data_IF_594118012414
#
_entry.id   IF_594118012414
#
_cell.length_a   1.000
_cell.length_b   1.000
_cell.length_c   1.000
_cell.angle_alpha   90.00
_cell.angle_beta   90.00
_cell.angle_gamma   90.00
#
_symmetry.space_group_name_H-M   'P 1'
#
loop_
_entity.id
_entity.type
_entity.pdbx_description
1 polymer ?
#
# COMPACT_ATOMS: atom_id res chain seq x y z
N UNK A 1 -34.16 -11.63 -21.36
CA UNK A 1 -34.95 -11.86 -22.75
C UNK A 1 -34.73 -12.89 -23.63
N UNK A 2 -35.91 -13.60 -24.30
CA UNK A 2 -35.79 -14.22 -25.08
C UNK A 2 -36.31 -13.59 -26.66
N UNK A 3 -36.19 -14.03 -27.74
CA UNK A 3 -37.38 -13.93 -28.80
C UNK A 3 -37.17 -12.39 -29.42
N UNK A 4 -36.11 -11.92 -30.27
CA UNK A 4 -36.15 -10.32 -30.96
C UNK A 4 -36.66 -10.52 -32.33
N UNK A 5 -37.86 -10.10 -32.76
CA UNK A 5 -38.21 -9.86 -34.46
C UNK A 5 -37.89 -8.13 -34.80
N UNK A 6 -36.99 -8.44 -35.46
CA UNK A 6 -36.88 -6.80 -36.64
C UNK A 6 -37.58 -6.65 -37.53
N UNK A 7 -38.19 -5.46 -37.75
CA UNK A 7 -38.95 -5.42 -38.65
C UNK A 7 -37.74 -4.21 -39.36
N UNK A 8 -38.27 -4.39 -40.66
CA UNK A 8 -37.47 -3.83 -41.46
C UNK A 8 -38.85 -2.77 -42.33
N UNK A 9 -37.95 -1.57 -42.94
CA UNK A 9 -38.63 -0.42 -43.61
C UNK A 9 -39.62 -0.66 -44.75
N UNK A 10 -38.83 -1.87 -45.13
CA UNK A 10 -39.99 -2.35 -46.66
C UNK A 10 -40.78 -3.76 -45.91
N UNK A 11 -41.27 -3.36 -44.83
CA UNK A 11 -42.15 -4.11 -44.37
C UNK A 11 -41.90 -5.82 -43.83
N UNK A 12 -40.58 -5.96 -44.37
CA UNK A 12 -40.11 -7.71 -43.66
C UNK A 12 -39.67 -7.87 -42.21
N UNK A 13 -40.23 -8.94 -42.49
CA UNK A 13 -40.20 -8.99 -40.57
C UNK A 13 -38.81 -10.49 -40.65
N UNK A 14 -38.14 -10.19 -39.77
CA UNK A 14 -37.16 -11.66 -39.24
C UNK A 14 -37.02 -12.04 -37.99
N UNK A 15 -37.21 -13.22 -37.60
CA UNK A 15 -37.72 -13.74 -36.68
C UNK A 15 -36.49 -14.72 -36.47
N UNK A 16 -35.78 -15.23 -35.31
CA UNK A 16 -34.81 -15.75 -35.02
C UNK A 16 -35.27 -17.52 -34.87
N UNK A 17 -34.79 -18.61 -35.73
CA UNK A 17 -35.04 -19.66 -36.19
C UNK A 17 -35.58 -20.14 -34.78
N UNK A 18 -36.75 -20.68 -34.66
CA UNK A 18 -37.38 -21.90 -33.28
C UNK A 18 -37.99 -20.85 -31.89
N UNK A 19 -38.41 -19.50 -32.41
CA UNK A 19 -39.11 -18.52 -31.86
C UNK A 19 -40.86 -19.19 -31.17
N UNK A 20 -41.88 -19.12 -31.04
CA UNK A 20 -43.23 -19.39 -30.83
C UNK A 20 -44.13 -18.27 -30.63
N UNK A 21 -43.97 -17.65 -30.09
CA UNK A 21 -45.36 -15.97 -29.44
C UNK A 21 -44.51 -14.88 -28.99
N UNK A 22 -44.94 -14.21 -29.73
CA UNK A 22 -44.33 -12.47 -29.78
C UNK A 22 -45.39 -11.26 -29.24
N UNK A 23 -44.84 -10.35 -28.52
CA UNK A 23 -45.28 -8.87 -28.39
C UNK A 23 -44.76 -7.86 -28.81
N UNK A 24 -45.66 -6.97 -29.07
CA UNK A 24 -44.91 -5.46 -29.65
C UNK A 24 -44.83 -4.13 -28.24
N UNK A 25 -43.73 -3.78 -28.18
CA UNK A 25 -43.23 -2.81 -27.56
C UNK A 25 -43.98 -1.07 -28.29
N UNK A 26 -44.38 -0.40 -27.92
CA UNK A 26 -44.85 1.13 -28.41
C UNK A 26 -43.70 1.79 -27.45
N UNK A 27 -43.08 2.96 -28.38
CA UNK A 27 -42.15 3.94 -27.72
C UNK A 27 -43.28 4.80 -27.18
N UNK A 28 -42.29 5.34 -26.01
CA UNK A 28 -42.74 6.07 -24.94
C UNK A 28 -41.82 7.56 -25.51
N UNK A 29 -42.90 8.86 -25.95
CA UNK A 29 -42.55 9.99 -26.80
C UNK A 29 -41.75 10.84 -25.71
N UNK A 30 -41.76 10.83 -24.13
CA UNK A 30 -41.20 11.17 -23.17
C UNK A 30 -39.54 10.96 -22.55
N UNK A 31 -39.31 9.68 -23.25
CA UNK A 31 -37.92 9.36 -22.86
C UNK A 31 -37.33 10.33 -23.69
N UNK A 32 -35.90 11.50 -22.60
CA UNK A 32 -35.36 12.65 -22.85
C UNK A 32 -35.52 13.22 -22.82
N UNK A 33 -37.34 13.95 -22.02
CA UNK A 33 -37.47 15.26 -22.03
C UNK A 33 -36.93 16.24 -20.24
N UNK A 34 -36.64 15.03 -19.64
CA UNK A 34 -36.25 15.54 -18.20
C UNK A 34 -34.66 15.39 -18.20
N UNK A 35 -34.01 16.32 -17.39
CA UNK A 35 -32.41 16.81 -17.30
C UNK A 35 -31.62 15.21 -16.68
N UNK A 36 -31.23 14.16 -17.20
CA UNK A 36 -30.66 12.97 -17.05
C UNK A 36 -29.46 13.30 -17.46
N UNK A 37 -28.98 14.58 -17.14
CA UNK A 37 -27.09 14.57 -18.05
C UNK A 37 -26.74 13.25 -17.00
N UNK A 38 -25.94 12.43 -18.25
CA UNK A 38 -24.76 12.11 -18.04
C UNK A 38 -24.38 11.15 -16.42
N UNK A 39 -24.85 9.71 -16.78
CA UNK A 39 -24.40 8.84 -15.44
C UNK A 39 -22.90 8.42 -15.67
N UNK A 40 -22.18 9.07 -14.71
CA UNK A 40 -20.47 8.13 -14.78
C UNK A 40 -20.91 6.45 -14.32
N UNK A 41 -19.93 5.94 -15.14
CA UNK A 41 -19.84 4.49 -14.62
C UNK A 41 -20.62 3.62 -16.08
N UNK A 42 -21.68 3.99 -16.69
CA UNK A 42 -21.48 2.90 -18.01
C UNK A 42 -20.95 3.73 -18.96
N UNK A 43 -19.73 2.17 -19.26
CA UNK A 43 -18.62 2.07 -20.24
C UNK A 43 -19.50 1.88 -21.68
N UNK A 44 -19.43 3.02 -22.17
CA UNK A 44 -19.95 3.68 -23.43
C UNK A 44 -19.02 2.98 -24.31
N UNK A 45 -18.35 2.09 -24.84
CA UNK A 45 -17.56 1.68 -25.74
C UNK A 45 -18.05 0.07 -26.26
N UNK A 46 -17.88 0.08 -27.72
CA UNK A 46 -18.31 -0.97 -28.33
C UNK A 46 -17.20 -1.53 -28.98
N UNK A 47 -16.81 -3.24 -29.32
CA UNK A 47 -15.41 -3.55 -30.04
C UNK A 47 -16.05 -3.72 -31.49
N UNK A 48 -15.66 -3.27 -32.60
CA UNK A 48 -15.73 -3.18 -34.03
C UNK A 48 -15.98 -5.04 -33.65
N UNK A 49 -16.50 -5.66 -34.60
CA UNK A 49 -16.69 -6.57 -35.44
C UNK A 49 -17.28 -7.16 -36.78
N UNK A 50 -17.23 -8.17 -37.07
CA UNK A 50 -17.65 -8.79 -38.19
C UNK A 50 -18.88 -7.85 -38.84
N UNK A 51 -19.75 -7.69 -37.86
CA UNK A 51 -21.56 -6.60 -38.33
C UNK A 51 -21.05 -5.05 -37.89
N UNK A 52 -19.93 -5.08 -37.25
CA UNK A 52 -19.60 -3.45 -36.71
C UNK A 52 -18.21 -3.25 -37.47
N UNK A 53 -17.96 -2.11 -38.66
CA UNK A 53 -16.67 -1.74 -38.88
C UNK A 53 -16.16 -0.48 -38.32
N UNK A 54 -15.52 -0.31 -38.10
CA UNK A 54 -14.65 1.28 -37.90
C UNK A 54 -14.43 2.25 -38.87
N UNK A 55 -15.63 3.39 -38.26
CA UNK A 55 -15.80 4.34 -39.40
C UNK A 55 -14.45 5.14 -39.67
N UNK A 56 -13.86 4.84 -39.21
CA UNK A 56 -12.54 5.53 -39.15
C UNK A 56 -11.45 5.08 -40.62
N UNK A 57 -10.86 3.47 -40.17
CA UNK A 57 -10.03 2.59 -40.71
C UNK A 57 -10.96 1.86 -41.02
N UNK A 58 -12.29 1.67 -41.10
CA UNK A 58 -12.76 0.38 -42.01
C UNK A 58 -12.70 -1.25 -41.24
N UNK A 59 -11.51 -1.25 -40.27
CA UNK A 59 -11.50 -2.61 -39.97
C UNK A 59 -12.39 -3.02 -38.94
N UNK A 60 -12.74 -4.36 -38.83
CA UNK A 60 -13.87 -5.25 -38.35
C UNK A 60 -13.29 -5.61 -37.16
N UNK A 61 -12.05 -5.55 -36.20
CA UNK A 61 -11.51 -5.84 -35.53
C UNK A 61 -10.82 -4.71 -34.55
N UNK A 62 -10.31 -4.99 -33.49
CA UNK A 62 -9.52 -4.19 -32.49
C UNK A 62 -10.25 -2.52 -31.96
N UNK A 63 -10.14 -2.09 -32.96
CA UNK A 63 -11.15 -0.91 -32.94
C UNK A 63 -12.16 -0.38 -32.06
N UNK A 64 -12.76 0.27 -31.17
CA UNK A 64 -13.77 0.38 -30.56
C UNK A 64 -14.49 1.93 -30.81
N UNK A 65 -16.11 1.84 -30.85
CA UNK A 65 -16.89 3.04 -30.79
C UNK A 65 -17.73 2.96 -29.87
N UNK A 66 -18.13 4.32 -29.92
CA UNK A 66 -19.05 5.32 -28.89
C UNK A 66 -20.51 4.19 -28.96
N UNK A 67 -20.75 3.69 -27.84
CA UNK A 67 -22.08 3.42 -27.78
C UNK A 67 -23.07 3.59 -27.82
N UNK A 68 -23.27 4.86 -27.67
CA UNK A 68 -24.67 6.26 -27.46
C UNK A 68 -24.88 6.04 -28.89
N UNK A 69 -24.47 5.94 -30.11
CA UNK A 69 -24.84 5.50 -31.40
C UNK A 69 -23.86 4.62 -32.22
N UNK A 70 -24.07 3.66 -32.47
CA UNK A 70 -23.64 2.82 -33.01
C UNK A 70 -23.30 2.92 -34.74
N UNK A 71 -24.24 3.84 -34.97
CA UNK A 71 -24.33 3.71 -36.59
C UNK A 71 -23.78 4.91 -36.92
N UNK A 72 -23.71 6.05 -35.89
CA UNK A 72 -22.92 7.36 -35.65
C UNK A 72 -22.09 7.45 -34.68
N UNK A 73 -21.23 6.83 -34.53
CA UNK A 73 -20.49 7.23 -32.94
C UNK A 73 -20.04 8.62 -33.09
N UNK A 74 -20.40 9.09 -31.89
CA UNK A 74 -19.74 10.44 -31.37
C UNK A 74 -18.15 10.31 -31.12
N UNK A 75 -17.52 8.92 -30.90
CA UNK A 75 -15.79 9.04 -30.54
C UNK A 75 -15.72 7.46 -31.50
N UNK A 76 -14.44 7.73 -31.45
CA UNK A 76 -13.64 6.22 -32.11
C UNK A 76 -12.33 6.05 -31.28
N UNK A 77 -11.74 4.69 -31.00
CA UNK A 77 -10.70 4.45 -30.49
C UNK A 77 -10.21 4.10 -32.05
N UNK A 78 -9.19 4.23 -32.64
CA UNK A 78 -8.76 3.67 -34.06
C UNK A 78 -7.08 3.76 -33.68
N UNK A 79 -6.47 2.86 -34.25
CA UNK A 79 -4.63 2.55 -34.89
C UNK A 79 -4.59 3.46 -35.89
N UNK A 80 -4.95 4.11 -36.02
CA UNK A 80 -4.68 5.49 -37.09
C UNK A 80 -4.80 7.00 -36.67
N UNK A 81 -3.52 7.44 -36.64
CA UNK A 81 -2.90 8.43 -36.24
C UNK A 81 -3.69 10.03 -36.42
N UNK A 82 -3.76 9.72 -38.24
CA UNK A 82 -3.76 10.71 -38.59
C UNK A 82 -5.41 11.45 -38.85
N UNK A 83 -5.43 12.61 -38.05
CA UNK A 83 -7.37 12.62 -37.74
C UNK A 83 -7.79 13.07 -36.79
N UNK A 84 -6.71 12.24 -35.78
CA UNK A 84 -6.60 12.23 -33.74
C UNK A 84 -6.69 13.13 -33.27
N UNK A 85 -7.43 12.71 -31.88
CA UNK A 85 -7.24 14.24 -31.43
C UNK A 85 -6.13 14.23 -30.62
N UNK A 86 -5.78 12.56 -30.71
CA UNK A 86 -4.54 12.80 -29.63
C UNK A 86 -4.26 10.90 -29.48
N UNK A 87 -2.87 10.68 -28.74
CA UNK A 87 -2.89 9.23 -27.90
C UNK A 87 -3.89 9.05 -27.17
N UNK A 88 -4.32 7.76 -26.97
CA UNK A 88 -4.87 7.20 -25.89
C UNK A 88 -4.51 5.47 -25.58
N UNK A 89 -3.26 5.39 -25.45
CA UNK A 89 -2.73 4.26 -25.34
C UNK A 89 -1.85 4.22 -26.42
N UNK A 90 -0.78 2.39 -26.30
CA UNK A 90 0.19 2.38 -26.94
C UNK A 90 -0.71 1.69 -28.46
N UNK A 91 -0.57 2.90 -29.46
CA UNK A 91 -0.93 2.67 -30.46
C UNK A 91 -1.88 2.72 -31.23
N UNK A 92 -3.07 3.30 -29.77
CA UNK A 92 -4.38 3.49 -30.14
C UNK A 92 -4.40 5.36 -29.71
N UNK A 93 -5.57 5.74 -30.72
CA UNK A 93 -5.74 6.77 -30.68
C UNK A 93 -7.15 7.70 -30.92
N UNK A 94 -7.86 8.18 -30.16
CA UNK A 94 -8.90 8.97 -30.13
C UNK A 94 -9.57 10.14 -30.86
N UNK A 95 -10.75 9.83 -31.41
CA UNK A 95 -11.12 10.32 -32.67
C UNK A 95 -12.63 11.20 -32.47
N UNK A 96 -13.05 12.23 -32.11
CA UNK A 96 -14.03 12.39 -32.09
C UNK A 96 -15.01 13.10 -33.34
N UNK A 97 -16.05 12.43 -33.20
CA UNK A 97 -16.50 12.89 -34.61
C UNK A 97 -17.64 13.82 -34.71
N UNK A 98 -18.08 14.56 -33.36
CA UNK A 98 -19.07 15.18 -33.35
C UNK A 98 -18.12 16.13 -32.56
N UNK A 99 -19.04 17.26 -33.48
CA UNK A 99 -18.22 18.78 -33.03
C UNK A 99 -18.43 19.21 -31.54
N UNK A 100 -19.07 18.79 -31.38
CA UNK A 100 -20.13 18.55 -29.67
C UNK A 100 -19.41 18.64 -28.16
N UNK A 101 -18.69 17.20 -28.74
CA UNK A 101 -18.11 16.19 -27.57
C UNK A 101 -17.34 17.17 -26.79
N UNK A 102 -17.26 16.80 -25.79
CA UNK A 102 -16.49 17.81 -24.74
C UNK A 102 -14.91 17.58 -25.15
N UNK A 103 -14.24 18.60 -25.54
CA UNK A 103 -12.68 18.91 -26.03
C UNK A 103 -12.26 19.44 -24.78
N UNK A 104 -12.22 18.84 -23.43
CA UNK A 104 -11.45 19.42 -22.41
C UNK A 104 -10.01 19.44 -22.84
N UNK A 105 -9.65 20.36 -22.87
CA UNK A 105 -8.03 20.94 -23.51
C UNK A 105 -7.16 20.79 -22.21
N UNK A 106 -7.62 20.38 -21.22
CA UNK A 106 -7.31 20.37 -19.97
C UNK A 106 -7.84 18.84 -19.33
N UNK A 107 -7.00 17.46 -19.92
CA UNK A 107 -7.46 16.29 -19.18
C UNK A 107 -5.73 16.50 -18.22
N UNK A 108 -5.78 17.10 -17.50
CA UNK A 108 -4.64 17.49 -16.19
C UNK A 108 -4.82 16.33 -15.37
N UNK A 109 -5.62 15.44 -15.61
CA UNK A 109 -4.94 14.00 -15.02
C UNK A 109 -5.31 13.21 -15.78
N UNK A 110 -4.63 12.00 -16.13
CA UNK A 110 -5.13 10.62 -16.82
C UNK A 110 -6.34 9.91 -16.27
N UNK A 111 -6.53 10.23 -14.61
CA UNK A 111 -7.52 9.47 -13.88
C UNK A 111 -8.40 10.62 -13.48
N UNK A 112 -9.75 10.44 -13.51
CA UNK A 112 -10.80 11.65 -12.39
C UNK A 112 -10.43 11.76 -11.53
N UNK A 113 -11.58 12.99 -11.00
CA UNK A 113 -11.34 13.39 -9.77
C UNK A 113 -12.45 12.49 -8.74
N UNK A 114 -12.04 11.71 -7.97
CA UNK A 114 -13.01 11.17 -6.65
C UNK A 114 -12.83 11.12 -5.26
N UNK A 115 -14.14 10.80 -4.40
CA UNK A 115 -14.04 11.08 -3.18
C UNK A 115 -14.11 9.48 -2.90
N UNK A 116 -14.10 8.62 -3.91
CA UNK A 116 -14.10 7.01 -3.21
C UNK A 116 -12.96 6.84 -3.96
N UNK A 117 -12.38 5.36 -2.82
CA UNK A 117 -10.89 5.09 -3.37
C UNK A 117 -10.81 4.63 -4.84
N UNK A 118 -9.66 4.54 -5.25
CA UNK A 118 -9.26 4.44 -6.66
C UNK A 118 -9.37 2.81 -6.53
N UNK A 119 -9.63 1.99 -7.71
CA UNK A 119 -9.57 0.58 -7.30
C UNK A 119 -8.29 -0.14 -8.80
N UNK A 120 -7.66 -0.95 -8.16
CA UNK A 120 -6.41 -1.46 -8.88
C UNK A 120 -6.59 -2.77 -9.14
N UNK A 121 -7.76 -3.58 -10.27
CA UNK A 121 -8.13 -4.25 -10.23
C UNK A 121 -7.32 -4.91 -11.59
N UNK A 122 -7.49 -6.44 -11.61
CA UNK A 122 -7.00 -7.33 -13.18
C UNK A 122 -7.87 -7.10 -13.81
N UNK A 123 -7.29 -6.79 -15.48
CA UNK A 123 -7.96 -6.61 -16.86
C UNK A 123 -8.91 -5.66 -16.92
N UNK A 124 -9.46 -5.22 -18.29
CA UNK A 124 -9.95 -4.24 -18.59
C UNK A 124 -11.86 -4.52 -18.06
N UNK A 125 -11.51 -5.54 -18.18
CA UNK A 125 -13.42 -6.11 -17.82
C UNK A 125 -13.63 -5.61 -16.38
N UNK A 126 -12.71 -5.96 -15.18
CA UNK A 126 -13.23 -5.52 -14.00
C UNK A 126 -12.85 -3.68 -13.80
N UNK A 127 -11.85 -2.97 -14.72
CA UNK A 127 -12.57 -1.62 -14.84
C UNK A 127 -13.45 -1.12 -14.71
N UNK A 128 -14.41 -1.54 -16.41
CA UNK A 128 -15.19 -1.62 -16.86
C UNK A 128 -17.05 -1.59 -15.37
N UNK A 129 -16.71 -3.43 -14.72
CA UNK A 129 -17.30 -3.40 -13.18
C UNK A 129 -17.22 -2.61 -12.10
N UNK A 130 -15.74 -2.22 -11.81
CA UNK A 130 -15.71 -1.43 -10.75
C UNK A 130 -16.43 0.11 -11.43
N UNK A 131 -16.36 0.60 -12.74
CA UNK A 131 -16.86 1.83 -13.11
C UNK A 131 -18.69 1.74 -13.04
N UNK A 132 -19.00 0.15 -13.37
CA UNK A 132 -20.38 0.30 -12.87
C UNK A 132 -20.75 0.55 -11.38
N UNK A 133 -19.91 0.16 -10.38
CA UNK A 133 -20.14 0.87 -8.79
C UNK A 133 -19.95 1.88 -8.74
N UNK A 134 -19.77 2.51 -9.84
CA UNK A 134 -19.62 3.84 -9.24
C UNK A 134 -17.59 4.62 -9.10
N UNK A 135 -16.74 3.48 -9.31
CA UNK A 135 -15.55 3.54 -9.18
C UNK A 135 -14.32 4.07 -10.09
N UNK A 136 -13.51 5.27 -9.85
CA UNK A 136 -12.36 5.12 -10.42
C UNK A 136 -11.20 4.13 -10.33
N UNK A 137 -11.44 2.98 -11.88
CA UNK A 137 -10.47 1.99 -11.26
C UNK A 137 -9.36 1.83 -12.43
N UNK A 138 -8.19 1.41 -12.19
CA UNK A 138 -7.55 0.70 -12.79
C UNK A 138 -6.63 -0.52 -13.28
N UNK A 139 -6.82 -0.79 -14.76
CA UNK A 139 -6.67 -2.55 -15.20
C UNK A 139 -5.02 -2.59 -15.48
N UNK A 140 -4.50 -3.82 -14.64
CA UNK A 140 -3.26 -4.45 -15.34
C UNK A 140 -3.65 -5.52 -16.13
N UNK A 141 -2.88 -4.88 -17.12
CA UNK A 141 -2.87 -6.36 -18.22
C UNK A 141 -2.76 -7.74 -18.10
N UNK A 142 -1.76 -8.38 -16.83
CA UNK A 142 -2.05 -9.38 -16.33
C UNK A 142 -1.25 -8.89 -14.86
N UNK A 143 -2.04 -9.77 -14.01
CA UNK A 143 -0.97 -9.86 -12.67
C UNK A 143 0.44 -9.79 -12.15
N UNK A 144 1.18 -10.02 -13.35
CA UNK A 144 2.66 -9.60 -12.94
C UNK A 144 2.73 -8.61 -13.84
N UNK A 145 1.93 -7.66 -14.77
CA UNK A 145 2.43 -6.74 -15.88
C UNK A 145 1.81 -5.28 -15.07
N UNK A 146 2.64 -4.25 -15.83
CA UNK A 146 2.19 -2.63 -15.48
C UNK A 146 2.24 -1.90 -14.67
N UNK A 147 3.24 -3.32 -13.78
CA UNK A 147 3.93 -2.26 -12.59
C UNK A 147 4.44 -1.13 -12.13
N UNK A 148 5.16 -1.08 -13.35
CA UNK A 148 5.93 0.28 -13.96
C UNK A 148 5.15 1.59 -14.31
N UNK A 149 4.15 0.97 -15.15
CA UNK A 149 3.22 2.38 -15.41
C UNK A 149 2.31 2.79 -14.47
N UNK A 150 1.98 1.97 -13.39
CA UNK A 150 1.12 1.91 -12.22
C UNK A 150 2.10 3.54 -11.22
N UNK A 151 3.18 3.28 -11.28
CA UNK A 151 4.16 4.17 -10.44
C UNK A 151 3.85 5.91 -11.06
N UNK A 152 3.94 5.74 -12.48
CA UNK A 152 3.90 6.80 -13.35
C UNK A 152 2.11 7.50 -13.30
N UNK A 153 1.48 6.96 -12.58
CA UNK A 153 0.46 7.41 -12.31
C UNK A 153 -0.19 8.25 -11.31
N UNK A 154 -0.89 9.43 -11.63
CA UNK A 154 -1.12 10.08 -10.49
C UNK A 154 -2.43 9.33 -9.23
N UNK A 155 -1.19 8.94 -8.18
CA UNK A 155 -2.07 8.10 -7.23
C UNK A 155 -1.76 8.51 -6.13
N UNK A 156 -0.81 9.39 -6.24
CA UNK A 156 0.21 10.30 -4.64
C UNK A 156 -1.29 10.97 -4.09
N UNK A 157 -0.98 10.37 -2.59
CA UNK A 157 -2.14 10.78 -1.80
C UNK A 157 -3.33 10.16 -1.83
N UNK A 158 -3.71 9.42 -2.95
CA UNK A 158 -5.46 9.02 -3.19
C UNK A 158 -5.53 8.19 -1.98
N UNK A 159 -6.56 7.85 -2.06
CA UNK A 159 -7.19 6.46 -0.77
C UNK A 159 -7.21 5.23 -2.01
N UNK A 160 -6.43 3.94 -1.96
CA UNK A 160 -6.26 3.23 -2.63
C UNK A 160 -6.76 1.72 -2.11
N UNK A 161 -7.42 0.75 -3.21
CA UNK A 161 -7.69 -0.62 -3.14
C UNK A 161 -7.45 -1.63 -3.96
N UNK A 162 -6.37 -2.20 -3.64
CA UNK A 162 -5.60 -3.40 -4.18
C UNK A 162 -6.42 -4.89 -4.31
N UNK A 163 -7.16 -4.93 -5.31
CA UNK A 163 -8.38 -5.95 -5.36
C UNK A 163 -7.34 -7.58 -5.77
N UNK A 164 -7.17 -8.43 -5.81
CA UNK A 164 -6.93 -9.59 -5.87
C UNK A 164 -7.64 -10.90 -6.63
N UNK A 165 -7.47 -11.46 -7.23
CA UNK A 165 -8.35 -12.11 -8.76
C UNK A 165 -7.89 -13.55 -7.69
N UNK A 166 -9.38 -14.67 -7.95
CA UNK A 166 -9.11 -15.90 -7.25
C UNK A 166 -8.82 -16.80 -8.24
N UNK A 167 -7.50 -16.93 -8.71
CA UNK A 167 -6.84 -17.36 -10.37
C UNK A 167 -5.62 -18.65 -9.79
N UNK A 168 -5.89 -19.60 -8.31
CA UNK A 168 -4.92 -20.37 -8.58
C UNK A 168 -3.54 -19.88 -7.39
N UNK A 169 -4.06 -18.80 -6.83
CA UNK A 169 -3.01 -18.56 -6.07
C UNK A 169 -1.42 -17.27 -6.93
N UNK A 170 -1.97 -17.03 -7.98
CA UNK A 170 -1.40 -15.98 -8.96
C UNK A 170 -2.21 -14.94 -8.73
N UNK A 171 -3.65 -14.18 -8.82
CA UNK A 171 -3.53 -13.38 -8.11
C UNK A 171 -3.62 -12.32 -7.15
N UNK A 172 -3.13 -13.32 -5.74
CA UNK A 172 -2.90 -12.68 -4.81
C UNK A 172 -1.43 -12.51 -4.91
N UNK A 173 -0.26 -13.28 -5.30
CA UNK A 173 0.70 -12.70 -5.53
C UNK A 173 0.88 -11.33 -6.84
N UNK A 174 0.05 -11.48 -7.51
CA UNK A 174 -0.03 -10.09 -8.20
C UNK A 174 -0.78 -8.78 -7.65
N UNK A 175 -1.56 -9.41 -6.76
CA UNK A 175 -2.13 -7.81 -5.55
C UNK A 175 -1.25 -7.97 -4.68
N UNK A 176 -0.51 -8.51 -4.15
CA UNK A 176 0.82 -7.86 -3.27
C UNK A 176 1.78 -6.88 -4.15
N UNK A 177 2.29 -7.51 -5.25
CA UNK A 177 2.95 -6.45 -5.31
C UNK A 177 2.32 -5.48 -6.76
N UNK A 178 1.08 -5.12 -6.64
CA UNK A 178 0.75 -4.21 -6.58
C UNK A 178 0.21 -3.13 -5.83
N UNK A 179 0.05 -3.53 -4.42
CA UNK A 179 -0.31 -3.52 -3.22
C UNK A 179 1.76 -2.56 -2.75
N UNK A 180 2.27 -3.69 -3.00
CA UNK A 180 3.52 -3.06 -3.01
C UNK A 180 4.17 -1.99 -3.04
N UNK A 181 4.12 -2.09 -4.34
CA UNK A 181 4.50 -1.04 -5.10
C UNK A 181 3.66 0.88 -5.32
N UNK A 182 2.26 0.50 -4.64
CA UNK A 182 1.42 1.86 -4.60
C UNK A 182 1.33 2.24 -3.28
N UNK A 183 2.25 1.49 -2.61
CA UNK A 183 2.45 1.56 -1.32
C UNK A 183 3.41 2.71 -0.41
N UNK A 184 4.57 2.72 -1.40
CA UNK A 184 4.94 4.00 -1.73
C UNK A 184 4.59 4.96 -2.22
N UNK A 185 3.41 5.15 -2.41
CA UNK A 185 3.00 6.85 -3.25
C UNK A 185 1.89 7.12 -1.75
N UNK A 186 1.14 6.13 -1.71
CA UNK A 186 0.54 6.14 -0.55
C UNK A 186 -0.02 5.74 0.55
N UNK A 187 0.15 5.72 1.54
CA UNK A 187 0.20 5.30 2.91
C UNK A 187 -1.66 4.73 3.33
N UNK A 188 -2.67 5.76 2.21
CA UNK A 188 -4.59 4.96 2.75
C UNK A 188 -4.49 4.18 1.26
N UNK A 189 -3.86 2.70 1.96
CA UNK A 189 -3.73 1.74 0.97
C UNK A 189 -4.67 0.38 1.51
N UNK A 190 -5.26 0.11 0.96
CA UNK A 190 -6.00 -1.47 1.49
C UNK A 190 -5.36 -2.64 0.36
N UNK A 191 -5.72 -4.13 0.82
CA UNK A 191 -5.78 -5.06 -0.15
C UNK A 191 -7.09 -6.18 0.56
N UNK A 192 -7.75 -6.17 -0.83
CA UNK A 192 -9.06 -7.18 -0.56
C UNK A 192 -8.90 -7.86 -1.75
N UNK A 193 -9.45 -9.79 -0.85
CA UNK A 193 -9.70 -10.82 -1.81
C UNK A 193 -10.74 -10.94 -2.07
N UNK A 194 -11.38 -10.93 -3.37
CA UNK A 194 -12.83 -12.09 -3.61
C UNK A 194 -12.84 -12.84 -3.08
N UNK A 195 -14.35 -13.03 -2.31
CA UNK A 195 -14.86 -14.50 -1.99
C UNK A 195 -14.71 -15.82 -2.38
N UNK A 196 -14.71 -16.65 -1.73
CA UNK A 196 -14.26 -17.65 -2.19
C UNK A 196 -15.32 -18.28 -3.63
N UNK A 197 -15.00 -19.04 -4.38
CA UNK A 197 -15.86 -19.28 -5.69
C UNK A 197 -16.28 -17.80 -6.36
N UNK A 198 -15.38 -16.93 -6.44
CA UNK A 198 -15.79 -15.86 -6.88
C UNK A 198 -14.53 -15.33 -7.88
N UNK A 199 -14.26 -15.35 -9.01
CA UNK A 199 -13.27 -15.77 -9.79
C UNK A 199 -12.74 -13.82 -9.96
N UNK A 200 -13.43 -13.52 -10.69
CA UNK A 200 -13.01 -11.73 -10.82
C UNK A 200 -13.70 -10.50 -10.20
N UNK A 201 -13.58 -9.49 -10.43
CA UNK A 201 -15.16 -8.54 -9.58
C UNK A 201 -15.97 -8.00 -10.71
N UNK A 202 -15.90 -8.77 -12.28
CA UNK A 202 -17.01 -8.62 -12.51
C UNK A 202 -17.84 -9.49 -12.40
N UNK A 203 -17.40 -10.72 -12.05
CA UNK A 203 -18.25 -11.82 -11.46
C UNK A 203 -19.05 -11.88 -9.83
N UNK A 204 -18.03 -10.90 -9.28
CA UNK A 204 -18.44 -10.16 -8.30
C UNK A 204 -19.81 -9.26 -8.38
N UNK A 205 -19.81 -8.31 -9.46
CA UNK A 205 -20.32 -7.81 -9.28
C UNK A 205 -22.09 -8.57 -9.90
N UNK A 206 -21.85 -9.65 -11.00
CA UNK A 206 -22.71 -10.33 -11.31
C UNK A 206 -23.42 -11.09 -10.58
N UNK A 207 -22.58 -11.21 -8.96
CA UNK A 207 -23.25 -12.45 -8.42
C UNK A 207 -24.35 -11.02 -7.18
N UNK A 208 -24.22 -10.17 -7.60
CA UNK A 208 -25.12 -9.46 -6.60
C UNK A 208 -24.39 -7.85 -5.78
N UNK A 209 -22.46 -8.08 -5.88
CA UNK A 209 -22.12 -6.92 -5.17
C UNK A 209 -22.84 -5.48 -5.86
N UNK A 210 -22.78 -5.16 -4.61
CA UNK A 210 -23.36 -3.56 -4.76
C UNK A 210 -21.90 -2.66 -3.99
N UNK A 211 -21.89 -1.17 -4.43
CA UNK A 211 -20.82 -0.14 -4.27
C UNK A 211 -20.66 0.04 -2.81
N UNK A 212 -21.84 -0.31 -1.50
CA UNK A 212 -21.99 -0.39 -0.21
C UNK A 212 -21.40 -1.37 0.53
N UNK A 213 -21.83 -2.93 -0.33
CA UNK A 213 -20.88 -3.72 0.34
C UNK A 213 -19.33 -3.85 0.36
N UNK A 214 -18.95 -3.29 -1.20
CA UNK A 214 -17.71 -2.91 -1.47
C UNK A 214 -17.28 -2.15 -0.62
N UNK A 215 -17.03 -0.81 -0.55
CA UNK A 215 -17.05 0.53 1.06
C UNK A 215 -16.97 -0.19 2.08
N UNK A 216 -18.24 -1.22 2.23
CA UNK A 216 -17.69 -2.16 3.79
C UNK A 216 -16.54 -2.63 3.64
N UNK A 217 -16.32 -3.58 2.55
CA UNK A 217 -15.07 -4.87 2.64
C UNK A 217 -13.76 -3.48 2.65
N UNK A 218 -13.57 -2.93 2.25
CA UNK A 218 -12.38 -1.19 2.25
C UNK A 218 -12.13 -0.56 3.61
N UNK A 219 -13.38 -0.40 4.25
CA UNK A 219 -13.08 -0.12 5.43
C UNK A 219 -12.81 -1.02 6.47
N UNK A 220 -13.05 -2.15 6.50
CA UNK A 220 -13.04 -3.29 7.24
C UNK A 220 -11.33 -3.56 6.63
N UNK A 221 -11.14 -3.40 6.11
CA UNK A 221 -9.61 -4.19 5.69
C UNK A 221 -8.81 -3.33 6.33
N UNK A 222 -7.51 -4.10 7.04
CA UNK A 222 -6.51 -3.56 7.57
C UNK A 222 -5.74 -2.47 6.42
N UNK A 223 -5.31 -1.38 6.85
CA UNK A 223 -4.56 -0.50 6.37
C UNK A 223 -2.94 -0.95 6.86
N UNK A 224 -2.01 -1.11 5.81
CA UNK A 224 -0.66 -1.34 6.06
C UNK A 224 -0.14 -1.16 7.31
N UNK A 225 0.07 -2.33 8.36
CA UNK A 225 1.19 -1.51 9.20
C UNK A 225 2.59 -1.11 8.55
N UNK A 226 3.03 -0.06 9.03
CA UNK A 226 4.38 0.28 8.46
C UNK A 226 5.43 -0.13 7.95
N UNK A 227 5.90 0.11 6.59
CA UNK A 227 6.73 -0.61 5.94
C UNK A 227 7.81 -1.70 6.49
N UNK A 228 7.14 -3.28 5.97
CA UNK A 228 7.91 -4.45 6.38
C UNK A 228 9.05 -4.60 5.16
N UNK A 229 9.59 -3.12 4.16
CA UNK A 229 10.38 -3.21 3.47
C UNK A 229 11.68 -2.81 3.25
N UNK A 230 12.73 -3.17 3.38
CA UNK A 230 14.19 -2.59 3.60
C UNK A 230 14.41 -1.85 2.62
N UNK A 231 15.18 -0.65 2.09
CA UNK A 231 16.01 -0.61 1.03
C UNK A 231 16.79 -0.97 0.20
N UNK A 232 17.39 -2.12 1.24
CA UNK A 232 18.25 -2.92 0.43
C UNK A 232 18.39 -4.08 1.95
N UNK A 233 19.09 -5.52 1.23
CA UNK A 233 19.69 -6.55 2.07
C UNK A 233 20.68 -6.27 3.04
N UNK A 234 21.40 -4.91 2.63
CA UNK A 234 22.85 -4.78 3.60
C UNK A 234 22.96 -5.11 4.88
N UNK A 235 23.59 -5.68 5.80
CA UNK A 235 23.01 -5.67 7.03
C UNK A 235 23.07 -4.71 7.66
N UNK A 236 24.36 -2.93 7.41
CA UNK A 236 23.86 -2.20 7.93
C UNK A 236 22.70 -1.42 7.87
N UNK A 237 21.71 -1.63 6.47
CA UNK A 237 20.44 -0.76 6.60
C UNK A 237 19.68 -1.54 7.48
N UNK A 238 19.62 -2.67 7.87
CA UNK A 238 18.84 -3.92 8.42
C UNK A 238 19.42 -3.48 10.08
N UNK A 239 20.43 -3.59 10.28
CA UNK A 239 20.76 -3.42 11.40
C UNK A 239 20.75 -1.70 12.14
N UNK A 240 20.62 -0.62 10.89
CA UNK A 240 19.90 0.59 11.10
C UNK A 240 18.09 0.97 12.26
N UNK A 241 17.32 -0.10 10.94
CA UNK A 241 16.15 -0.45 11.18
C UNK A 241 15.35 -1.10 12.19
N UNK A 242 16.30 -1.97 12.55
CA UNK A 242 16.47 -2.94 14.38
C UNK A 242 16.34 -1.83 15.36
N UNK A 243 17.97 -1.47 15.13
CA UNK A 243 17.91 0.00 16.30
C UNK A 243 16.85 1.00 16.67
N UNK A 244 16.48 1.61 14.93
CA UNK A 244 14.99 2.34 15.38
C UNK A 244 14.40 1.94 15.63
N UNK A 245 13.73 0.92 16.03
CA UNK A 245 12.29 0.27 16.01
C UNK A 245 12.27 -0.27 17.04
N UNK A 246 13.45 -1.37 17.89
CA UNK A 246 13.63 -1.75 18.76
C UNK A 246 14.27 -1.93 19.94
N UNK A 247 15.48 -0.87 19.74
CA UNK A 247 16.87 -0.76 20.48
C UNK A 247 16.78 0.49 20.88
N UNK A 248 15.95 1.54 20.63
CA UNK A 248 15.97 2.70 21.20
C UNK A 248 14.81 3.03 22.18
N UNK A 249 15.81 3.56 23.46
CA UNK A 249 14.79 3.91 24.26
C UNK A 249 14.96 5.87 24.96
N UNK A 250 14.02 6.50 24.48
CA UNK A 250 14.79 7.82 24.64
C UNK A 250 15.75 8.06 23.86
N UNK A 251 15.40 8.45 22.40
CA UNK A 251 16.98 7.91 21.82
C UNK A 251 18.36 7.91 22.03
N UNK A 252 18.44 6.82 22.50
CA UNK A 252 19.57 6.33 23.02
C UNK A 252 19.43 4.32 22.99
N UNK A 253 20.34 3.64 22.52
CA UNK A 253 20.54 2.21 22.32
C UNK A 253 20.49 1.76 23.75
N UNK A 254 19.60 0.36 23.54
CA UNK A 254 19.30 0.23 25.41
C UNK A 254 20.06 -1.05 25.26
N UNK A 255 20.67 -1.44 24.11
CA UNK A 255 21.80 -2.65 24.12
C UNK A 255 22.84 -1.56 23.97
N UNK A 256 24.36 -2.29 23.87
CA UNK A 256 25.75 -1.89 24.19
C UNK A 256 26.95 -2.33 24.36
N UNK A 257 27.76 -2.72 23.78
CA UNK A 257 29.21 -3.41 23.36
C UNK A 257 29.85 -3.27 24.49
N UNK A 258 30.38 -3.74 25.58
CA UNK A 258 31.71 -3.28 26.59
C UNK A 258 32.30 -4.67 26.71
N UNK A 259 33.25 -4.36 27.08
CA UNK A 259 34.19 -5.48 27.04
C UNK A 259 34.56 -6.75 26.22
N UNK A 260 33.86 -6.33 25.15
CA UNK A 260 33.14 -8.08 24.17
C UNK A 260 32.20 -8.44 25.02
N UNK A 261 31.37 -7.69 26.06
CA UNK A 261 29.98 -8.75 26.51
C UNK A 261 29.09 -7.38 25.93
N UNK A 262 27.81 -8.20 25.41
CA UNK A 262 26.36 -7.41 24.98
C UNK A 262 25.66 -7.20 26.76
N UNK A 263 25.20 -6.14 26.56
CA UNK A 263 24.94 -5.59 27.66
C UNK A 263 23.65 -5.16 27.29
N UNK A 264 22.77 -5.30 28.46
CA UNK A 264 21.27 -4.58 27.87
C UNK A 264 20.44 -3.53 28.98
N UNK A 265 20.37 -2.39 28.83
CA UNK A 265 19.57 -1.64 29.82
C UNK A 265 18.34 -1.75 30.66
N UNK A 266 17.48 -1.99 31.46
CA UNK A 266 16.89 -2.15 31.97
C UNK A 266 16.74 -2.14 33.51
N UNK A 267 16.21 -2.09 34.13
CA UNK A 267 15.69 -1.54 35.42
C UNK A 267 16.47 -0.73 35.73
N UNK A 268 16.73 0.50 35.24
CA UNK A 268 18.03 1.30 35.57
C UNK A 268 19.34 1.39 35.69
N UNK A 269 19.44 0.33 35.21
CA UNK A 269 21.12 -0.34 34.84
C UNK A 269 20.98 -1.40 33.97
N UNK A 270 22.05 -1.04 33.50
CA UNK A 270 23.10 -2.05 32.20
C UNK A 270 23.32 -3.69 33.14
N UNK A 271 22.77 -4.72 32.29
CA UNK A 271 23.28 -5.91 32.93
C UNK A 271 23.48 -6.87 31.70
N UNK A 272 23.94 -7.96 32.06
CA UNK A 272 24.59 -8.70 30.95
C UNK A 272 23.17 -9.71 30.27
N UNK A 273 23.31 -9.15 28.68
CA UNK A 273 22.83 -10.20 28.10
C UNK A 273 22.96 -10.97 27.33
N UNK A 274 22.82 -12.92 26.96
CA UNK A 274 22.86 -13.26 26.46
C UNK A 274 23.27 -13.36 24.75
N UNK A 275 24.24 -13.37 24.34
CA UNK A 275 24.09 -13.11 22.45
C UNK A 275 23.18 -13.85 21.95
N UNK A 276 22.61 -15.08 22.51
CA UNK A 276 21.66 -16.25 21.91
C UNK A 276 20.09 -15.19 21.92
N UNK A 277 19.50 -14.54 23.26
CA UNK A 277 18.64 -14.39 23.68
C UNK A 277 18.40 -12.99 22.53
N UNK A 278 19.38 -12.29 22.10
CA UNK A 278 19.85 -10.72 21.25
C UNK A 278 19.60 -11.58 19.82
N UNK A 279 19.80 -12.94 19.65
CA UNK A 279 19.99 -13.46 18.02
C UNK A 279 18.51 -13.78 18.21
N UNK A 280 17.89 -14.56 18.85
CA UNK A 280 16.02 -14.58 18.93
C UNK A 280 15.48 -13.51 18.30
N UNK A 281 15.84 -12.32 19.23
CA UNK A 281 14.86 -11.10 19.13
C UNK A 281 15.11 -10.79 17.30
N UNK A 282 16.63 -10.71 16.58
CA UNK A 282 16.55 -10.19 15.58
C UNK A 282 15.92 -11.58 14.81
N UNK A 283 15.71 -12.64 14.91
CA UNK A 283 15.31 -13.34 14.02
C UNK A 283 13.42 -12.94 14.01
N UNK A 284 12.96 -12.90 14.94
CA UNK A 284 11.62 -12.25 15.30
C UNK A 284 11.33 -11.12 14.83
N UNK A 285 12.24 -10.29 14.91
CA UNK A 285 12.61 -9.07 13.79
C UNK A 285 12.57 -9.21 12.59
N UNK A 286 13.18 -9.68 11.61
CA UNK A 286 13.51 -10.06 10.64
C UNK A 286 12.02 -11.13 10.39
N UNK A 287 11.41 -11.73 10.62
CA UNK A 287 10.40 -12.79 10.28
C UNK A 287 9.31 -12.22 9.48
N UNK A 288 9.16 -12.54 7.89
CA UNK A 288 8.43 -11.41 7.36
C UNK A 288 8.90 -10.32 6.54
N UNK A 289 9.74 -9.70 7.08
CA UNK A 289 10.98 -8.25 6.28
C UNK A 289 10.63 -9.28 4.94
N UNK A 290 11.03 -8.05 4.16
CA UNK A 290 11.20 -7.99 2.41
C UNK A 290 12.03 -7.08 2.34
N UNK A 291 13.13 -7.25 1.55
CA UNK A 291 14.03 -5.82 1.07
C UNK A 291 13.67 -5.12 -0.95
N UNK A 292 14.16 -4.37 -0.80
CA UNK A 292 14.23 -3.79 -2.70
C UNK A 292 15.23 -4.48 -3.32
N UNK A 293 15.59 -5.39 -3.81
CA UNK A 293 16.33 -5.37 -4.68
C UNK A 293 16.68 -5.37 -6.33
N UNK A 294 17.85 -4.24 -6.62
CA UNK A 294 17.26 -3.74 -7.67
C UNK A 294 18.71 -4.81 -8.76
N UNK A 295 17.91 -4.39 -9.72
CA UNK A 295 18.64 -5.67 -10.65
C UNK A 295 19.41 -4.80 -11.57
N UNK A 296 20.04 -5.65 -12.38
CA UNK A 296 21.64 -4.96 -13.80
C UNK A 296 21.12 -3.93 -14.40
N UNK A 297 19.91 -3.46 -14.76
CA UNK A 297 19.02 -2.73 -15.37
C UNK A 297 18.48 -1.66 -14.97
N UNK A 298 19.11 -1.75 -13.56
CA UNK A 298 18.21 -0.58 -12.63
C UNK A 298 16.77 -0.90 -12.06
N UNK A 299 16.15 -2.22 -12.55
CA UNK A 299 14.87 -2.42 -12.18
C UNK A 299 14.88 -2.31 -10.30
N UNK A 300 14.05 -2.45 -9.59
CA UNK A 300 14.12 -2.25 -8.53
C UNK A 300 12.80 -3.48 -8.18
N UNK A 301 12.92 -4.77 -7.72
CA UNK A 301 11.83 -5.74 -7.26
C UNK A 301 12.09 -5.89 -5.85
N UNK A 302 10.99 -6.55 -5.23
CA UNK A 302 10.64 -6.64 -4.25
C UNK A 302 11.25 -8.11 -3.46
N UNK A 303 11.84 -8.31 -2.37
CA UNK A 303 12.61 -9.87 -2.44
C UNK A 303 12.53 -10.45 -1.18
N UNK A 304 11.65 -11.48 -0.76
CA UNK A 304 11.38 -11.70 0.91
C UNK A 304 12.91 -11.59 1.59
N UNK A 305 13.01 -11.11 2.83
CA UNK A 305 14.39 -11.15 3.78
C UNK A 305 14.53 -12.34 4.01
N UNK A 306 15.60 -13.40 3.48
CA UNK A 306 15.92 -14.61 3.66
C UNK A 306 17.34 -14.87 5.09
N UNK A 307 16.66 -14.81 6.42
CA UNK A 307 17.92 -14.21 7.09
C UNK A 307 18.66 -15.91 7.03
N UNK A 308 20.03 -15.61 7.03
CA UNK A 308 21.20 -16.88 7.28
C UNK A 308 22.09 -16.26 8.05
N UNK A 309 22.67 -17.60 9.07
CA UNK A 309 23.77 -17.18 9.87
C UNK A 309 25.05 -16.21 9.45
N UNK A 310 25.44 -16.05 8.20
CA UNK A 310 25.78 -15.32 7.94
C UNK A 310 25.46 -13.83 7.46
N UNK A 311 24.29 -13.53 7.22
CA UNK A 311 23.38 -12.11 7.54
C UNK A 311 23.79 -11.71 9.40
N UNK A 312 23.01 -12.65 9.75
CA UNK A 312 23.01 -12.45 10.95
C UNK A 312 24.42 -12.03 11.64
N UNK A 313 25.09 -12.72 11.28
CA UNK A 313 26.41 -11.96 12.05
C UNK A 313 26.67 -10.60 11.46
N UNK A 314 26.63 -10.27 10.18
CA UNK A 314 27.14 -9.33 9.67
C UNK A 314 26.03 -7.96 10.09
N UNK A 315 24.95 -8.22 10.62
CA UNK A 315 24.17 -7.38 11.12
C UNK A 315 24.72 -6.70 12.72
N UNK A 316 25.21 -8.25 13.36
CA UNK A 316 25.72 -7.74 14.76
C UNK A 316 26.66 -7.07 14.37
N UNK A 317 27.61 -7.21 13.90
CA UNK A 317 28.73 -6.25 13.08
C UNK A 317 28.45 -4.93 12.78
N UNK A 318 27.88 -4.94 12.35
CA UNK A 318 27.09 -3.26 12.13
C UNK A 318 26.59 -2.47 13.26
N UNK A 319 25.99 -3.54 14.44
CA UNK A 319 25.55 -2.79 14.94
C UNK A 319 27.17 -1.96 15.94
N UNK A 320 28.38 -2.82 15.62
CA UNK A 320 29.32 -2.18 16.34
C UNK A 320 29.60 -0.56 15.96
N UNK A 321 28.75 0.31 15.26
CA UNK A 321 28.88 1.96 14.86
C UNK A 321 27.95 2.62 15.72
N UNK A 322 27.27 1.68 16.60
CA UNK A 322 26.25 2.62 17.74
C UNK A 322 26.36 1.87 18.87
N UNK A 323 26.89 0.67 19.53
CA UNK A 323 26.54 -0.25 20.22
C UNK A 323 27.99 0.30 21.40
N UNK A 324 28.60 0.11 20.80
CA UNK A 324 30.17 -0.13 21.52
C UNK A 324 30.56 1.09 22.66
N UNK A 325 30.81 0.92 24.12
CA UNK A 325 31.07 1.54 24.64
C UNK A 325 32.81 1.19 24.86
N UNK A 326 33.66 2.09 24.99
CA UNK A 326 35.32 2.07 25.47
C UNK A 326 35.42 2.32 26.65
N UNK A 327 34.68 3.52 27.71
CA UNK A 327 35.24 3.75 28.68
C UNK A 327 34.44 3.16 29.84
N UNK A 328 35.10 3.07 31.21
CA UNK A 328 34.13 2.13 32.20
C UNK A 328 33.41 3.21 33.26
N UNK A 329 32.33 2.34 33.14
CA UNK A 329 31.09 2.98 34.02
C UNK A 329 31.38 3.21 35.36
N UNK A 330 30.99 4.75 36.30
CA UNK A 330 30.11 4.75 35.41
C UNK A 330 30.05 6.33 35.01
N UNK A 331 28.91 6.47 33.41
CA UNK A 331 29.25 7.33 33.13
C UNK A 331 28.36 7.97 31.83
N UNK A 332 28.13 9.39 31.49
CA UNK A 332 27.20 9.47 30.25
C UNK A 332 27.39 9.29 29.09
N UNK A 333 26.64 8.91 28.34
CA UNK A 333 26.86 8.46 26.73
C UNK A 333 26.44 9.92 25.93
N UNK A 334 26.25 10.92 26.35
CA UNK A 334 26.09 12.25 25.33
C UNK A 334 27.04 12.89 26.17
N UNK A 335 26.56 14.05 24.81
CA UNK A 335 27.93 15.34 24.62
C UNK A 335 26.57 16.24 25.39
N UNK A 336 25.89 15.84 26.60
CA UNK A 336 24.85 16.91 27.24
C UNK A 336 25.92 17.29 28.75
N UNK A 337 25.28 18.16 28.63
CA UNK A 337 25.44 18.82 30.79
C UNK A 337 24.27 18.19 31.27
N UNK A 338 25.32 17.21 32.36
CA UNK A 338 24.75 15.81 33.42
C UNK A 338 25.81 16.53 34.37
N UNK A 339 25.19 15.79 35.59
CA UNK A 339 25.99 16.11 36.86
C UNK A 339 26.81 14.72 36.91
N UNK A 340 27.93 15.31 37.57
CA UNK A 340 29.31 13.67 37.75
C UNK A 340 28.59 12.97 37.91
N UNK A 341 28.81 11.56 37.00
CA UNK A 341 28.33 10.43 37.22
C UNK A 341 29.03 9.51 38.47
N UNK A 342 30.16 10.21 39.45
CA UNK A 342 30.55 9.72 40.30
C UNK A 342 29.67 9.88 41.67
N UNK A 343 29.13 11.22 41.81
CA UNK A 343 27.90 11.33 42.97
C UNK A 343 26.58 10.45 42.37
N UNK A 344 26.18 10.04 41.35
CA UNK A 344 25.06 9.60 41.01
C UNK A 344 24.90 8.26 41.96
N UNK A 345 23.57 7.81 42.46
CA UNK A 345 23.07 6.78 43.11
C UNK A 345 21.65 6.18 42.26
N UNK A 346 21.94 5.25 41.87
CA UNK A 346 20.55 4.55 41.11
C UNK A 346 19.57 4.13 42.25
N UNK A 347 18.36 4.28 42.18
CA UNK A 347 17.51 3.58 42.43
C UNK A 347 16.15 2.82 41.80
N UNK A 348 15.20 2.25 42.09
CA UNK A 348 14.50 1.91 41.21
C UNK A 348 13.34 2.90 41.01
N UNK A 349 13.29 4.17 41.46
CA UNK A 349 12.37 5.18 41.27
C UNK A 349 12.99 6.56 41.16
N UNK A 350 14.04 6.56 40.48
CA UNK A 350 15.07 7.50 40.06
C UNK A 350 16.44 7.57 40.73
N UNK A 351 17.45 8.45 39.95
CA UNK A 351 18.69 8.40 39.94
C UNK A 351 18.72 9.44 40.93
N UNK A 352 19.17 9.91 42.01
CA UNK A 352 19.71 10.82 43.40
C UNK A 352 21.33 10.72 43.17
N UNK A 353 21.34 12.81 43.03
CA UNK A 353 22.06 12.93 43.09
C UNK A 353 23.01 13.60 44.46
N UNK A 354 24.18 12.72 45.10
CA UNK A 354 24.05 12.81 46.68
C UNK A 354 24.69 14.24 46.46
N UNK A 355 25.84 14.84 45.90
CA UNK A 355 25.35 16.30 46.58
C UNK A 355 24.21 16.99 46.89
N UNK A 356 23.51 16.98 45.66
CA UNK A 356 22.11 18.05 45.60
C UNK A 356 21.87 17.60 47.19
N UNK A 357 21.77 16.04 47.54
CA UNK A 357 20.85 15.22 48.76
C UNK A 357 21.59 16.28 49.81
N UNK A 358 22.99 15.75 50.07
CA UNK A 358 24.11 16.80 51.22
C UNK A 358 23.75 18.46 51.29
N UNK A 359 23.02 18.71 50.72
CA UNK A 359 22.82 20.28 50.40
C UNK A 359 21.21 20.45 50.74
N UNK A 360 20.44 19.33 50.98
CA UNK A 360 19.16 19.47 51.51
C UNK A 360 18.11 19.55 49.69
N UNK A 361 18.43 19.12 49.04
CA UNK A 361 17.99 19.10 47.52
C UNK A 361 17.78 18.24 47.30
N UNK A 362 16.24 17.41 47.56
CA UNK A 362 15.85 15.99 47.26
C UNK A 362 15.05 16.05 45.70
N UNK A 363 16.47 15.76 44.46
CA UNK A 363 15.93 15.79 43.16
C UNK A 363 16.00 14.27 42.73
N UNK A 364 15.08 12.79 42.65
CA UNK A 364 14.93 12.46 41.64
C UNK A 364 15.08 12.09 39.99
N UNK A 365 16.16 12.54 39.50
CA UNK A 365 15.62 12.32 38.00
C UNK A 365 15.36 11.15 37.40
N UNK A 366 14.80 10.74 36.22
CA UNK A 366 14.33 9.73 35.82
C UNK A 366 15.97 8.79 35.54
N UNK A 367 15.40 7.56 35.06
CA UNK A 367 16.32 6.43 35.00
C UNK A 367 16.33 6.67 33.56
N UNK A 368 17.68 6.77 32.74
CA UNK A 368 17.78 6.88 31.61
C UNK A 368 18.72 5.93 30.95
N UNK A 369 18.72 5.52 29.53
CA UNK A 369 19.68 4.60 29.17
C UNK A 369 20.97 5.49 28.88
N UNK A 370 20.84 6.85 28.38
CA UNK A 370 22.34 7.78 28.19
C UNK A 370 23.30 7.66 29.94
N UNK A 371 22.70 7.15 30.56
CA UNK A 371 23.46 6.55 32.08
C UNK A 371 24.18 5.39 31.66
N UNK A 372 25.46 4.93 31.27
CA UNK A 372 25.80 4.02 32.14
C UNK A 372 26.63 3.53 32.91
N UNK A 373 25.21 2.95 33.99
CA UNK A 373 25.64 2.45 35.40
C UNK A 373 25.50 0.98 35.59
N UNK A 374 26.15 -0.19 35.99
CA UNK A 374 25.95 -1.56 36.19
C UNK A 374 24.91 -1.77 36.77
N UNK A 375 24.53 -0.92 38.21
CA UNK A 375 24.38 -1.07 39.63
C UNK A 375 23.05 -0.25 39.43
N UNK A 376 21.84 -0.59 40.31
CA UNK A 376 20.52 0.15 40.98
C UNK A 376 20.53 -0.72 42.61
N UNK A 377 20.07 -0.10 43.60
CA UNK A 377 19.86 -0.04 44.72
C UNK A 377 17.95 -0.72 44.25
N UNK A 378 17.83 -2.00 44.76
CA UNK A 378 16.37 -2.91 44.52
C UNK A 378 15.78 -2.40 45.26
N UNK A 379 15.61 -1.00 45.94
CA UNK A 379 14.40 -0.41 46.67
C UNK A 379 14.34 1.18 46.31
N UNK A 380 13.21 1.48 46.05
CA UNK A 380 12.78 3.20 46.30
C UNK A 380 13.62 4.16 47.30
N UNK A 381 13.81 5.19 46.50
CA UNK A 381 14.75 6.02 47.60
C UNK A 381 13.27 6.52 48.31
N UNK A 382 13.56 6.59 49.61
CA UNK A 382 12.36 7.57 50.66
C UNK A 382 13.24 8.12 51.99
N UNK A 383 13.20 9.25 52.01
CA UNK A 383 13.91 9.74 52.63
C UNK A 383 13.04 9.37 54.08
N UNK A 384 12.26 9.43 54.10
CA UNK A 384 11.16 8.93 55.34
C UNK A 384 11.38 7.63 56.31
N UNK A 385 11.83 6.97 55.24
CA UNK A 385 12.00 5.66 55.90
C UNK A 385 13.17 5.83 56.87
N UNK A 386 12.57 5.36 58.38
CA UNK A 386 13.90 5.12 59.15
C UNK A 386 13.78 3.42 59.79
N UNK A 387 15.11 3.15 60.08
CA UNK A 387 15.33 1.26 60.58
C UNK A 387 15.26 1.83 62.07
N UNK A 388 14.69 0.53 62.65
CA UNK A 388 14.16 -0.12 63.55
C UNK A 388 15.45 -1.00 64.69
N UNK A 389 16.78 -0.65 63.43
CA UNK A 389 17.83 -1.98 63.64
C UNK A 389 19.01 -0.78 64.20
N UNK A 390 19.06 0.66 63.79
CA UNK A 390 19.99 1.26 64.10
C UNK A 390 19.41 2.65 64.95
N UNK A 391 18.70 1.92 66.12
CA UNK A 391 18.71 2.11 67.41
C UNK A 391 19.15 1.49 68.09
#
# INVERSE_FOLDING_TARGET
IIGLIRRFDNGKKCTITGSKRGLTYAINPDYGKENERYVPGRHNWVRCSAGLSCPICGRRKWCMVSAEDIDNPPAVLCGMEEGSVGPCGEGTFLHILTPEGIKTSRCETVLPQTDLPVLIVEGATDVAAAADLGFVAVGRPSAQSGLKILREMPLHGRAIAVIGENDAGIGEIGMESAYQTIGKLTTQIVRIMLPDGIKDLRAWVHSGLTKDLLLAQIDAAPTAPACDVFDDDVAHTVAKSWMEEELLESEFPIIRLYKGQWLRYADGCYQKEAIELLRGRLYQFLDGKQYQKVDTNGVITIAPYKPSRAKVSDIFDALNQWCPITKDPPLWLDDKKHPDPINLISFQNGVLNFNDYMNGKIVLTPSTPAFFNMNVIPYAFDETLESKKWE
#
